data_IF_085505776024
#
_entry.id   IF_085505776024
#
_cell.length_a   1.000
_cell.length_b   1.000
_cell.length_c   1.000
_cell.angle_alpha   90.00
_cell.angle_beta   90.00
_cell.angle_gamma   90.00
#
_symmetry.space_group_name_H-M   'P 1'
#
loop_
_entity.id
_entity.type
_entity.pdbx_description
1 polymer ?
#
# COMPACT_ATOMS: atom_id res chain seq x y z
N UNK A 1 8.03 10.84 -3.75
CA UNK A 1 7.88 9.74 -4.59
C UNK A 1 8.92 9.15 -5.05
N UNK A 2 9.90 8.50 -4.27
CA UNK A 2 11.02 7.63 -4.77
C UNK A 2 10.62 6.48 -6.09
N UNK A 3 10.95 6.52 -7.04
CA UNK A 3 10.48 5.03 -7.58
C UNK A 3 10.89 4.02 -7.34
N UNK A 4 11.84 3.79 -6.11
CA UNK A 4 12.31 2.24 -5.31
C UNK A 4 10.75 1.99 -4.39
N UNK A 5 10.11 2.94 -4.02
CA UNK A 5 9.43 2.97 -2.81
C UNK A 5 7.93 2.76 -3.85
N UNK A 6 7.75 3.09 -4.66
CA UNK A 6 6.70 2.45 -5.99
C UNK A 6 6.83 1.30 -6.41
N UNK A 7 7.96 0.80 -6.76
CA UNK A 7 8.44 -0.57 -7.42
C UNK A 7 7.92 -2.02 -6.21
N UNK A 8 9.09 -1.25 -4.76
CA UNK A 8 8.60 -2.07 -3.48
C UNK A 8 6.91 -2.17 -3.37
N UNK A 9 6.47 -0.84 -2.88
CA UNK A 9 4.88 -1.50 -2.40
C UNK A 9 4.47 -2.28 -3.63
N UNK A 10 4.37 -2.19 -5.30
CA UNK A 10 3.79 -2.53 -6.09
C UNK A 10 4.35 -4.18 -6.07
N UNK A 11 5.53 -4.79 -5.46
CA UNK A 11 6.01 -5.98 -5.46
C UNK A 11 5.14 -6.65 -4.40
N UNK A 12 5.32 -6.04 -3.43
CA UNK A 12 4.51 -6.35 -2.30
C UNK A 12 3.19 -6.38 -2.35
N UNK A 13 2.22 -6.06 -3.10
CA UNK A 13 0.93 -5.85 -3.78
C UNK A 13 1.26 -7.10 -4.00
N UNK A 14 1.92 -7.42 -5.54
CA UNK A 14 1.86 -8.83 -6.47
C UNK A 14 1.87 -10.22 -5.51
N UNK A 15 2.88 -9.65 -4.48
CA UNK A 15 3.10 -10.82 -3.43
C UNK A 15 2.75 -11.49 -2.88
N UNK A 16 1.28 -10.47 -2.80
CA UNK A 16 -0.04 -10.61 -1.73
C UNK A 16 0.52 -10.30 0.10
N UNK A 17 1.42 -9.58 0.17
CA UNK A 17 1.82 -9.07 1.33
C UNK A 17 0.80 -8.08 1.66
N UNK A 18 0.27 -7.10 1.22
CA UNK A 18 -0.88 -6.63 1.44
C UNK A 18 -2.41 -6.75 1.61
N UNK A 19 -2.75 -7.84 0.93
CA UNK A 19 -4.37 -8.62 0.95
C UNK A 19 -4.58 -8.23 2.04
N UNK A 20 -4.25 -8.53 3.12
CA UNK A 20 -5.06 -8.18 4.29
C UNK A 20 -5.82 -6.63 4.49
N UNK A 21 -5.26 -6.09 3.70
CA UNK A 21 -5.33 -4.76 3.86
C UNK A 21 -6.87 -4.17 2.69
N UNK A 22 -7.66 -3.64 3.50
CA UNK A 22 -9.41 -3.27 2.69
C UNK A 22 -8.69 -2.71 1.53
N UNK A 23 -9.68 -2.66 0.62
CA UNK A 23 -9.25 -1.92 -0.82
C UNK A 23 -9.70 -0.21 -0.58
N UNK A 24 -10.27 0.18 0.70
CA UNK A 24 -10.40 1.88 0.71
C UNK A 24 -8.82 2.27 1.16
N UNK A 25 -8.40 1.45 1.92
CA UNK A 25 -6.69 2.20 2.70
C UNK A 25 -5.92 2.22 0.87
N UNK A 26 -6.17 1.52 0.28
CA UNK A 26 -5.28 2.27 -1.67
C UNK A 26 -5.76 2.83 -1.81
N UNK A 27 -7.12 3.69 -1.65
CA UNK A 27 -7.50 4.93 -2.16
C UNK A 27 -6.97 6.29 -2.24
N UNK A 28 -6.51 7.02 -2.86
CA UNK A 28 -6.01 8.21 -3.35
C UNK A 28 -4.59 8.09 -2.01
N UNK A 29 -3.77 7.01 -2.10
CA UNK A 29 -2.76 7.11 -1.23
C UNK A 29 -1.11 7.10 -2.27
N UNK A 30 -0.12 7.37 -1.83
CA UNK A 30 1.16 8.04 -2.52
C UNK A 30 1.55 7.35 -2.56
N UNK A 31 2.05 5.99 -0.96
CA UNK A 31 3.16 5.10 -0.90
C UNK A 31 2.35 4.27 -0.42
N UNK A 32 2.31 2.90 -0.68
CA UNK A 32 2.36 1.85 0.32
C UNK A 32 2.34 1.64 2.06
N UNK A 33 2.84 2.58 2.59
CA UNK A 33 2.89 3.01 3.78
C UNK A 33 2.04 3.64 4.45
N UNK A 34 1.37 4.98 3.80
CA UNK A 34 0.14 5.24 3.59
C UNK A 34 -0.99 3.80 3.14
N UNK A 35 -1.16 3.30 2.61
CA UNK A 35 -2.37 2.56 2.61
C UNK A 35 -2.17 1.92 3.67
N UNK A 36 -1.23 1.24 4.36
CA UNK A 36 -0.92 0.52 5.86
C UNK A 36 -1.58 1.07 6.96
N UNK A 37 -1.16 2.34 6.74
CA UNK A 37 -1.59 3.80 7.76
C UNK A 37 -2.75 4.20 8.01
N UNK A 38 -3.45 3.65 6.59
CA UNK A 38 -5.08 4.33 6.51
C UNK A 38 -5.64 3.06 6.51
N UNK A 39 -5.54 1.44 6.17
CA UNK A 39 -5.82 0.71 6.64
C UNK A 39 -5.64 0.18 8.47
N UNK A 40 -5.03 1.09 9.22
CA UNK A 40 -4.88 0.73 10.88
C UNK A 40 -6.32 1.65 11.22
N UNK A 41 -6.46 3.09 10.49
CA UNK A 41 -7.61 3.75 10.74
C UNK A 41 -8.84 2.85 10.55
N UNK A 42 -9.17 2.36 9.50
CA UNK A 42 -10.44 1.82 9.35
C UNK A 42 -10.83 0.45 10.23
#
# INVERSE_FOLDING_TARGET
MALKDTIRGFKGIMEGEYDHLPEQAFYMVGSIDEAVEKAKKL
#
